data_IF_846260115156
#
_entry.id   IF_846260115156
#
_cell.length_a   1.000
_cell.length_b   1.000
_cell.length_c   1.000
_cell.angle_alpha   90.00
_cell.angle_beta   90.00
_cell.angle_gamma   90.00
#
_symmetry.space_group_name_H-M   'P 1'
#
loop_
_entity.id
_entity.type
_entity.pdbx_description
1 polymer ?
#
# COMPACT_ATOMS: atom_id res chain seq x y z
N UNK A 1 -2.95 20.14 0.85
CA UNK A 1 -3.40 18.92 0.88
C UNK A 1 -3.67 19.08 -0.71
N UNK A 2 -3.19 18.11 -1.55
CA UNK A 2 -3.43 17.72 -2.74
C UNK A 2 -3.88 16.16 -3.03
N UNK A 3 -4.92 15.53 -3.95
CA UNK A 3 -4.80 14.06 -4.48
C UNK A 3 -4.41 14.02 -5.66
N UNK A 4 -4.25 12.80 -5.51
CA UNK A 4 -3.19 11.69 -7.01
C UNK A 4 -4.30 10.59 -7.21
N UNK A 5 -4.95 10.99 -8.02
CA UNK A 5 -5.73 9.69 -8.67
C UNK A 5 -4.99 8.81 -9.91
N UNK A 6 -4.99 7.74 -9.68
CA UNK A 6 -4.18 7.05 -10.80
C UNK A 6 -5.21 5.85 -11.24
N UNK A 7 -5.29 5.04 -12.05
CA UNK A 7 -5.88 3.89 -12.52
C UNK A 7 -4.91 2.86 -12.97
N UNK A 8 -4.75 1.83 -12.38
CA UNK A 8 -3.96 0.74 -12.79
C UNK A 8 -4.39 -0.35 -13.60
N UNK A 9 -3.36 -0.63 -14.81
CA UNK A 9 -3.91 -1.78 -16.02
C UNK A 9 -3.50 -3.16 -15.53
N UNK A 10 -4.14 -4.03 -16.35
CA UNK A 10 -3.68 -5.63 -15.73
C UNK A 10 -2.41 -5.73 -15.19
N UNK A 11 -1.65 -6.46 -14.70
CA UNK A 11 -0.44 -6.79 -14.69
C UNK A 11 0.56 -5.76 -14.23
N UNK A 12 -0.18 -4.30 -13.95
CA UNK A 12 0.52 -3.79 -12.71
C UNK A 12 1.06 -4.20 -11.16
N UNK A 13 1.97 -3.86 -11.22
CA UNK A 13 2.53 -4.39 -9.18
C UNK A 13 1.59 -2.85 -8.69
N UNK A 14 1.08 -3.13 -7.60
CA UNK A 14 -0.33 -2.54 -7.04
C UNK A 14 1.28 -1.90 -6.29
N UNK A 15 1.66 -2.32 -5.32
CA UNK A 15 2.83 -1.61 -4.08
C UNK A 15 3.81 -0.19 -5.25
N UNK A 16 4.50 -1.20 -6.20
CA UNK A 16 5.48 -0.45 -7.38
C UNK A 16 4.42 0.75 -7.18
N UNK A 17 3.80 0.68 -8.27
CA UNK A 17 2.94 1.95 -9.05
C UNK A 17 2.72 2.91 -7.90
N UNK A 18 2.32 2.28 -6.76
CA UNK A 18 1.78 3.72 -5.71
C UNK A 18 3.09 4.56 -5.15
N UNK A 19 4.44 4.15 -5.04
CA UNK A 19 5.50 4.38 -4.49
C UNK A 19 5.92 4.88 -5.77
N UNK A 20 5.83 4.80 -6.42
CA UNK A 20 6.94 5.24 -7.96
C UNK A 20 5.28 6.40 -8.10
N UNK A 21 4.28 6.41 -8.32
CA UNK A 21 3.13 7.91 -8.42
C UNK A 21 3.33 8.67 -6.95
N UNK A 22 4.16 8.08 -5.66
CA UNK A 22 4.40 8.86 -4.40
C UNK A 22 5.90 9.92 -4.55
N UNK A 23 6.47 9.28 -5.47
CA UNK A 23 8.11 9.81 -5.35
C UNK A 23 8.26 10.77 -6.73
N UNK A 24 7.24 10.65 -7.99
CA UNK A 24 6.96 11.19 -9.41
C UNK A 24 6.25 12.69 -8.27
N UNK A 25 5.52 12.58 -7.44
CA UNK A 25 4.72 13.63 -7.11
C UNK A 25 5.87 15.06 -6.11
N UNK A 26 6.78 14.51 -6.39
CA UNK A 26 7.85 15.07 -4.69
C UNK A 26 7.23 15.30 -3.56
N UNK A 27 5.91 14.57 -3.00
CA UNK A 27 5.75 14.47 -1.41
C UNK A 27 6.60 13.86 -0.63
N UNK A 28 6.63 14.56 0.44
CA UNK A 28 7.48 13.74 1.38
C UNK A 28 6.59 13.11 2.52
N UNK A 29 5.10 13.37 2.35
CA UNK A 29 4.02 12.61 3.36
C UNK A 29 2.66 12.57 2.52
N UNK A 30 2.66 10.82 2.11
CA UNK A 30 1.53 10.81 1.78
C UNK A 30 0.58 10.04 2.29
N UNK A 31 -0.77 9.37 1.74
CA UNK A 31 -1.14 7.74 2.45
C UNK A 31 -2.31 7.85 1.14
N UNK A 32 -2.90 6.32 1.37
CA UNK A 32 -4.02 5.80 0.65
C UNK A 32 -4.84 6.53 1.10
N UNK A 33 -5.85 7.10 0.68
CA UNK A 33 -7.35 8.03 1.17
C UNK A 33 -8.12 6.88 0.04
N UNK A 34 -8.08 6.14 -1.16
CA UNK A 34 -9.12 4.82 -1.23
C UNK A 34 -8.09 4.31 -2.48
N UNK A 35 -8.64 2.98 -2.32
CA UNK A 35 -8.17 2.16 -3.59
C UNK A 35 -9.70 1.01 -3.55
N UNK A 36 -9.92 0.44 -4.81
CA UNK A 36 -10.92 0.08 -5.27
C UNK A 36 -9.86 -1.26 -6.44
N UNK A 37 -10.53 -2.20 -6.72
CA UNK A 37 -10.15 -3.01 -7.81
C UNK A 37 -10.21 -4.61 -7.38
N UNK A 38 -9.04 -4.88 -8.19
CA UNK A 38 -8.85 -6.60 -8.20
C UNK A 38 -7.76 -6.78 -8.09
N UNK A 39 -7.04 -8.57 -7.95
CA UNK A 39 -5.64 -8.65 -8.26
C UNK A 39 -5.72 -10.30 -8.92
N UNK A 40 -4.81 -10.60 -9.54
CA UNK A 40 -4.31 -12.00 -9.50
C UNK A 40 -3.99 -13.09 -8.14
N UNK A 41 -3.18 -11.89 -8.02
CA UNK A 41 -2.54 -12.53 -6.67
C UNK A 41 -2.28 -11.75 -5.48
N UNK A 42 -2.00 -12.09 -4.52
CA UNK A 42 -1.42 -10.67 -3.27
C UNK A 42 -0.75 -11.29 -2.34
N UNK A 43 0.34 -10.88 -2.23
CA UNK A 43 1.29 -11.61 -1.10
C UNK A 43 1.17 -10.81 -0.30
N UNK A 44 0.80 -11.52 1.50
CA UNK A 44 0.47 -10.57 2.54
C UNK A 44 1.88 -11.49 3.13
N UNK A 45 2.07 -10.30 4.63
CA UNK A 45 2.73 -11.09 5.27
C UNK A 45 1.48 -10.65 7.03
N UNK A 46 0.88 -11.54 7.39
CA UNK A 46 0.45 -11.83 8.41
C UNK A 46 1.23 -11.07 9.81
N UNK A 47 -0.22 -10.99 10.39
CA UNK A 47 0.49 -10.25 11.98
C UNK A 47 1.33 -11.65 12.56
N UNK A 48 2.90 -11.12 13.05
CA UNK A 48 3.94 -12.16 13.76
C UNK A 48 4.20 -12.90 12.82
N UNK A 49 4.56 -12.85 11.70
CA UNK A 49 5.31 -13.49 10.50
C UNK A 49 6.06 -12.52 9.84
N UNK A 50 7.35 -13.43 9.85
CA UNK A 50 8.72 -12.96 9.02
C UNK A 50 8.02 -12.93 7.27
N UNK A 51 6.95 -14.26 6.83
CA UNK A 51 7.34 -14.59 5.45
C UNK A 51 5.70 -14.27 5.22
N UNK A 52 5.54 -13.76 4.06
CA UNK A 52 4.72 -13.61 2.98
C UNK A 52 3.96 -14.97 2.65
N UNK A 53 2.70 -15.03 2.77
CA UNK A 53 2.03 -15.89 2.29
C UNK A 53 1.06 -15.28 0.35
N UNK A 54 1.23 -16.12 -0.04
CA UNK A 54 0.59 -15.51 -1.85
C UNK A 54 -0.89 -16.01 -1.03
N UNK A 55 -1.71 -14.88 -1.40
CA UNK A 55 -2.96 -15.31 -1.55
C UNK A 55 -3.71 -15.51 -3.11
N UNK A 56 -3.87 -16.60 -3.32
CA UNK A 56 -4.57 -16.87 -5.02
C UNK A 56 -6.06 -16.08 -4.99
N UNK A 57 -5.69 -15.35 -6.54
CA UNK A 57 -7.09 -14.99 -6.80
C UNK A 57 -7.76 -16.04 -7.79
N UNK A 58 -9.10 -14.99 -8.59
CA UNK A 58 -8.93 -13.79 -8.83
C UNK A 58 -9.83 -13.25 -6.58
N UNK A 59 -8.75 -12.02 -6.57
CA UNK A 59 -9.43 -11.71 -5.60
C UNK A 59 -9.88 -9.90 -6.32
N UNK A 60 -10.75 -9.09 -5.11
CA UNK A 60 -11.09 -8.22 -5.36
C UNK A 60 -10.55 -7.36 -3.79
N UNK A 61 -9.88 -6.28 -4.12
CA UNK A 61 -9.20 -5.40 -3.17
C UNK A 61 -10.45 -4.36 -2.56
N UNK A 62 -10.64 -4.91 -0.94
CA UNK A 62 -12.07 -4.58 -0.60
C UNK A 62 -11.27 -3.26 0.57
N UNK A 63 -10.50 -3.03 0.94
CA UNK A 63 -9.24 -1.88 1.40
C UNK A 63 -7.79 -2.31 0.89
N UNK A 64 -7.18 -1.01 0.44
CA UNK A 64 -6.17 -0.51 1.27
C UNK A 64 -5.80 0.70 2.11
N UNK A 65 -4.76 0.27 3.06
CA UNK A 65 -4.68 1.66 3.87
C UNK A 65 -3.13 1.63 3.98
N UNK A 66 -2.61 2.69 4.44
CA UNK A 66 -0.95 3.59 4.48
C UNK A 66 -0.71 4.42 4.63
N UNK A 67 0.44 4.72 4.83
CA UNK A 67 0.96 5.27 4.41
C UNK A 67 2.37 5.54 4.14
N UNK A 68 2.60 6.50 3.31
CA UNK A 68 3.75 7.00 1.97
C UNK A 68 4.72 7.99 2.63
N UNK A 69 6.30 7.53 2.49
CA UNK A 69 7.07 8.10 3.12
C UNK A 69 8.66 8.19 2.15
N UNK A 70 9.60 9.36 2.56
CA UNK A 70 10.61 8.79 1.61
C UNK A 70 11.48 7.95 1.76
N UNK A 71 11.14 7.38 2.58
CA UNK A 71 11.96 5.72 3.03
C UNK A 71 10.99 4.30 2.74
N UNK A 72 10.11 4.80 2.32
CA UNK A 72 8.92 3.70 1.31
C UNK A 72 7.61 3.78 1.95
N UNK A 73 7.24 2.75 1.91
CA UNK A 73 5.31 2.77 2.23
C UNK A 73 5.39 1.46 3.62
N UNK A 74 4.37 1.62 4.03
CA UNK A 74 3.57 0.96 5.10
C UNK A 74 2.42 0.77 4.67
N UNK A 75 1.68 -0.76 4.19
CA UNK A 75 0.76 -0.32 3.43
C UNK A 75 -0.10 -2.07 4.35
N UNK A 76 -1.07 -1.72 4.27
CA UNK A 76 -2.12 -3.25 4.80
C UNK A 76 -2.85 -3.17 3.59
N UNK A 77 -3.32 -4.47 3.06
CA UNK A 77 -4.39 -4.51 1.97
C UNK A 77 -5.34 -5.68 2.44
N UNK A 78 -6.36 -5.43 2.44
CA UNK A 78 -7.56 -6.92 2.25
C UNK A 78 -8.46 -7.23 1.08
N UNK A 79 -8.36 -8.50 1.22
CA UNK A 79 -8.91 -8.53 -0.12
C UNK A 79 -9.93 -10.06 0.41
N UNK A 80 -11.44 -9.89 -1.06
CA UNK A 80 -11.60 -10.95 -0.96
C UNK A 80 -12.07 -12.02 -2.36
N UNK A 81 -12.27 -13.14 -1.63
CA UNK A 81 -12.00 -14.28 -2.74
C UNK A 81 -13.70 -14.46 -3.94
N UNK A 82 -13.73 -15.59 -4.81
CA UNK A 82 -14.67 -15.63 -5.34
C UNK A 82 -15.81 -16.21 -4.25
N UNK A 83 -15.90 -16.75 -2.98
CA UNK A 83 -16.61 -16.63 -2.03
C UNK A 83 -16.94 -16.01 -1.03
N UNK A 84 -16.30 -14.70 -0.92
CA UNK A 84 -16.30 -13.34 -0.14
C UNK A 84 -15.89 -13.85 0.83
N UNK A 85 -14.98 -14.60 1.17
CA UNK A 85 -14.05 -14.93 2.16
C UNK A 85 -12.91 -13.83 2.17
N UNK A 86 -12.84 -13.13 3.15
CA UNK A 86 -12.16 -11.85 3.47
C UNK A 86 -10.36 -12.20 4.10
N UNK A 87 -9.62 -12.03 3.25
CA UNK A 87 -7.94 -12.63 4.06
C UNK A 87 -7.39 -10.53 4.23
N UNK A 88 -6.49 -10.38 5.06
CA UNK A 88 -6.02 -9.16 5.10
C UNK A 88 -4.74 -9.57 5.96
N UNK A 89 -3.46 -8.59 5.39
CA UNK A 89 -1.94 -8.15 5.78
C UNK A 89 -1.44 -7.69 5.39
N UNK A 90 -0.30 -7.41 5.79
CA UNK A 90 1.01 -6.36 5.21
C UNK A 90 1.39 -6.63 4.06
N UNK A 91 1.11 -5.55 3.33
CA UNK A 91 0.94 -5.62 1.34
C UNK A 91 2.55 -5.62 1.29
N UNK A 92 2.90 -6.60 0.96
CA UNK A 92 4.23 -7.53 0.16
C UNK A 92 4.59 -7.27 -1.41
N UNK A 93 5.48 -7.23 -1.74
CA UNK A 93 5.97 -6.93 -3.29
C UNK A 93 5.11 -7.91 -3.99
N UNK A 94 4.62 -7.83 -4.78
CA UNK A 94 3.94 -8.48 -6.53
C UNK A 94 2.54 -9.08 -6.32
N UNK A 95 1.58 -8.14 -5.72
CA UNK A 95 0.43 -8.22 -5.98
C UNK A 95 -0.22 -7.65 -7.32
N UNK A 96 -0.42 -8.01 -8.28
CA UNK A 96 -0.46 -8.18 -9.65
C UNK A 96 -1.93 -7.74 -9.54
N UNK A 97 -2.27 -6.64 -10.75
CA UNK A 97 -3.64 -6.17 -10.46
C UNK A 97 -4.35 -6.99 -11.80
N UNK A 98 -5.48 -7.66 -11.84
CA UNK A 98 -5.94 -8.30 -12.55
C UNK A 98 -6.66 -7.66 -13.77
N UNK A 99 -7.55 -6.97 -13.31
CA UNK A 99 -8.55 -6.07 -14.22
C UNK A 99 -8.09 -4.45 -14.15
N UNK A 100 -8.33 -3.51 -13.22
CA UNK A 100 -7.88 -2.57 -12.40
C UNK A 100 -7.74 -2.53 -11.46
N UNK A 101 -7.21 -1.28 -10.87
CA UNK A 101 -6.78 -0.77 -9.48
C UNK A 101 -7.30 0.68 -9.49
N UNK A 102 -8.04 1.72 -8.68
CA UNK A 102 -8.26 2.52 -9.05
C UNK A 102 -7.90 3.42 -7.95
N UNK A 103 -7.54 4.15 -7.23
CA UNK A 103 -6.61 4.34 -6.15
C UNK A 103 -6.36 5.97 -5.98
N UNK A 104 -6.56 6.35 -4.84
CA UNK A 104 -6.14 7.95 -4.61
C UNK A 104 -5.45 8.23 -3.64
N UNK A 105 -4.43 9.13 -3.96
CA UNK A 105 -3.32 9.50 -2.92
C UNK A 105 -3.51 10.52 -2.18
N UNK A 106 -3.86 10.60 -1.12
CA UNK A 106 -3.89 11.91 0.06
C UNK A 106 -2.26 11.97 0.16
N UNK A 107 -2.25 13.68 -0.44
CA UNK A 107 -0.69 14.15 -0.32
C UNK A 107 -0.11 15.49 0.32
N UNK A 108 0.75 15.63 0.82
CA UNK A 108 0.65 16.85 2.25
C UNK A 108 1.75 17.39 2.11
N UNK A 109 1.95 18.72 2.01
CA UNK A 109 3.56 19.23 2.23
C UNK A 109 3.49 20.32 3.76
N UNK A 110 2.58 19.74 4.32
CA UNK A 110 2.51 20.35 5.79
C UNK A 110 3.17 19.27 6.85
N UNK A 111 4.12 17.95 6.32
CA UNK A 111 4.32 17.47 6.88
C UNK A 111 5.84 16.55 6.46
N UNK A 112 6.74 16.42 6.87
CA UNK A 112 8.07 15.07 6.14
C UNK A 112 7.81 13.37 6.96
N UNK A 113 7.55 12.39 6.09
CA UNK A 113 7.22 11.28 7.19
C UNK A 113 8.93 10.46 6.14
N UNK A 114 9.39 10.18 7.51
CA UNK A 114 11.03 9.41 7.13
C UNK A 114 10.29 8.06 8.43
N UNK A 115 11.18 7.19 7.95
CA UNK A 115 11.40 5.49 8.66
C UNK A 115 12.64 5.92 9.46
N UNK A 116 12.98 5.67 10.38
CA UNK A 116 13.87 5.01 11.70
C UNK A 116 13.60 4.17 12.40
N UNK A 117 14.72 3.22 12.72
CA UNK A 117 14.59 2.38 13.75
C UNK A 117 14.45 2.68 15.01
N UNK A 118 13.05 2.30 15.65
CA UNK A 118 12.75 2.21 16.74
C UNK A 118 13.40 1.31 17.61
N UNK A 119 13.98 1.82 19.05
CA UNK A 119 14.47 0.90 19.80
C UNK A 119 13.46 0.10 20.85
N UNK A 120 12.58 0.98 20.84
CA UNK A 120 11.26 0.03 21.70
C UNK A 120 10.64 -1.12 20.72
N UNK A 121 10.44 -1.16 19.55
CA UNK A 121 10.03 -2.42 18.51
C UNK A 121 10.71 -2.89 17.80
N UNK A 122 12.47 -2.75 17.37
CA UNK A 122 13.13 -3.29 16.60
C UNK A 122 12.43 -2.66 15.44
N UNK A 123 11.62 -2.12 14.64
CA UNK A 123 11.29 -1.92 13.44
C UNK A 123 11.62 -0.93 12.80
N UNK A 124 11.58 -0.38 12.04
CA UNK A 124 11.79 1.21 11.08
C UNK A 124 10.30 1.81 11.14
N UNK A 125 10.07 2.40 12.11
CA UNK A 125 8.28 2.94 12.54
C UNK A 125 8.56 4.28 11.57
N UNK A 126 7.59 5.10 11.64
CA UNK A 126 7.03 6.08 11.12
C UNK A 126 7.52 7.65 12.03
N UNK A 127 8.20 8.54 11.82
CA UNK A 127 8.22 9.60 12.48
C UNK A 127 8.07 10.96 11.51
N UNK A 128 7.24 11.63 12.27
CA UNK A 128 6.28 13.15 11.65
C UNK A 128 7.53 13.80 12.11
N UNK A 129 7.32 14.71 10.92
CA UNK A 129 8.17 16.29 11.16
C UNK A 129 6.87 17.15 10.71
N UNK A 130 6.86 18.59 11.08
CA UNK A 130 6.09 19.77 10.89
C UNK A 130 7.17 20.09 9.20
N UNK A 131 6.39 20.75 8.17
CA UNK A 131 7.14 21.76 7.40
C UNK A 131 6.47 23.17 7.01
#
# INVERSE_FOLDING_TARGET
MRHLALRLSPGTELRSALCEAFDESGAAAGFVAACVGSLTVAPLRFADRDDAVEVPGPLEIVALSGTLSTDGPHLHLTVADAEGRVTGGHLMPGALVRTTAEAVLGLTDAFAFSRALDPATGYAELFIRAR
#
